data_IF_653543420177
#
_entry.id   IF_653543420177
#
_cell.length_a   1.000
_cell.length_b   1.000
_cell.length_c   1.000
_cell.angle_alpha   90.00
_cell.angle_beta   90.00
_cell.angle_gamma   90.00
#
_symmetry.space_group_name_H-M   'P 1'
#
loop_
_entity.id
_entity.type
_entity.pdbx_description
1 polymer ?
#
# COMPACT_ATOMS: atom_id res chain seq x y z
N UNK A 1 10.84 18.11 36.27
CA UNK A 1 11.53 17.29 35.81
C UNK A 1 11.62 16.97 34.02
N UNK A 2 10.50 16.70 34.08
CA UNK A 2 10.13 16.60 32.51
C UNK A 2 10.41 18.00 31.30
N UNK A 3 10.08 18.88 31.99
CA UNK A 3 10.50 19.94 31.38
C UNK A 3 11.66 20.72 31.22
N UNK A 4 12.09 20.58 32.31
CA UNK A 4 13.95 20.84 32.43
C UNK A 4 14.32 19.77 31.24
N UNK A 5 14.21 18.64 31.05
CA UNK A 5 14.73 17.88 30.50
C UNK A 5 14.06 18.09 28.76
N UNK A 6 13.30 18.84 28.33
CA UNK A 6 12.43 18.83 27.44
C UNK A 6 13.17 20.52 26.88
N UNK A 7 13.44 21.26 27.83
CA UNK A 7 13.96 22.96 27.56
C UNK A 7 15.68 22.57 27.32
N UNK A 8 15.99 21.78 27.85
CA UNK A 8 17.60 21.14 27.61
C UNK A 8 17.46 20.54 25.99
N UNK A 9 17.17 19.66 25.84
CA UNK A 9 17.04 18.96 24.71
C UNK A 9 16.57 20.06 23.36
N UNK A 10 15.54 21.32 23.73
CA UNK A 10 15.16 21.91 22.70
C UNK A 10 16.65 23.26 22.40
N UNK A 11 17.11 23.43 23.64
CA UNK A 11 18.77 23.82 23.70
C UNK A 11 19.72 23.56 22.83
N UNK A 12 19.58 22.15 23.28
CA UNK A 12 20.82 21.53 22.44
C UNK A 12 20.69 21.17 20.72
N UNK A 13 19.54 21.44 20.27
CA UNK A 13 18.49 21.61 18.87
C UNK A 13 18.97 22.43 18.53
N UNK A 14 18.86 23.61 19.04
CA UNK A 14 19.58 25.12 18.52
C UNK A 14 20.88 25.15 18.40
N UNK A 15 21.52 24.64 19.62
CA UNK A 15 23.60 24.56 19.36
C UNK A 15 23.60 23.79 18.08
N UNK A 16 23.12 22.19 18.61
CA UNK A 16 23.47 21.69 17.03
C UNK A 16 22.93 22.36 15.18
N UNK A 17 22.14 23.36 15.61
CA UNK A 17 21.98 24.46 14.63
C UNK A 17 21.59 23.52 12.66
N UNK A 18 22.68 23.68 12.39
CA UNK A 18 22.22 23.46 10.95
C UNK A 18 22.43 21.86 10.88
N UNK A 19 23.08 21.64 11.35
CA UNK A 19 22.99 19.65 11.22
C UNK A 19 21.98 18.91 12.09
N UNK A 20 21.39 19.71 12.86
CA UNK A 20 20.07 18.76 13.41
C UNK A 20 18.45 19.58 12.28
N UNK A 21 18.52 20.93 11.80
CA UNK A 21 17.89 21.02 10.82
C UNK A 21 17.67 19.54 9.84
N UNK A 22 19.09 19.67 9.05
CA UNK A 22 19.12 18.76 8.19
C UNK A 22 18.76 16.92 8.68
N UNK A 23 19.22 16.80 9.52
CA UNK A 23 18.48 15.70 10.48
C UNK A 23 16.70 15.25 10.34
N UNK A 24 16.31 16.67 10.89
CA UNK A 24 14.77 17.08 10.79
C UNK A 24 14.24 16.47 9.18
N UNK A 25 14.85 17.16 8.80
CA UNK A 25 14.58 17.37 6.76
C UNK A 25 14.57 15.91 6.37
N UNK A 26 15.90 14.80 6.66
CA UNK A 26 16.12 13.78 6.11
C UNK A 26 14.84 13.25 6.87
N UNK A 27 14.49 12.90 7.70
CA UNK A 27 13.71 12.45 8.29
C UNK A 27 12.50 12.74 8.21
N UNK A 28 11.83 13.94 7.64
CA UNK A 28 10.63 14.17 7.10
C UNK A 28 10.64 13.70 5.65
N UNK A 29 11.58 13.79 4.26
CA UNK A 29 11.72 13.05 3.14
C UNK A 29 11.94 11.55 3.61
N UNK A 30 12.44 10.97 4.40
CA UNK A 30 11.83 9.28 4.38
C UNK A 30 10.21 9.08 4.43
N UNK A 31 10.09 9.98 5.55
CA UNK A 31 8.66 9.56 6.24
C UNK A 31 7.67 9.64 5.16
N UNK A 32 7.83 10.74 4.46
CA UNK A 32 7.00 11.22 3.11
C UNK A 32 7.04 10.57 2.16
N UNK A 33 8.11 10.14 2.11
CA UNK A 33 8.25 9.31 1.36
C UNK A 33 7.29 7.53 1.45
N UNK A 34 8.03 7.22 2.45
CA UNK A 34 7.14 5.87 3.23
C UNK A 34 5.76 6.16 2.93
N UNK A 35 5.06 7.26 3.89
CA UNK A 35 4.20 7.09 3.79
C UNK A 35 3.37 7.50 2.93
N UNK A 36 4.03 8.18 1.54
CA UNK A 36 3.24 7.90 0.37
C UNK A 36 2.94 7.25 -0.55
N UNK A 37 4.45 6.41 -0.32
CA UNK A 37 4.09 5.01 -1.06
C UNK A 37 2.79 3.89 -0.42
N UNK A 38 2.68 4.06 0.49
CA UNK A 38 1.63 3.53 1.48
C UNK A 38 0.69 3.93 0.95
N UNK A 39 0.16 5.45 0.72
CA UNK A 39 -0.82 5.54 0.60
C UNK A 39 -1.57 5.31 -0.60
N UNK A 40 -0.56 5.57 -1.44
CA UNK A 40 -0.74 5.17 -2.84
C UNK A 40 -1.04 3.43 -2.77
N UNK A 41 -0.48 2.67 -1.91
CA UNK A 41 -0.54 1.22 -2.59
C UNK A 41 -1.70 1.02 -1.62
N UNK A 42 -2.20 2.23 -0.62
CA UNK A 42 -3.42 1.40 0.10
C UNK A 42 -4.59 1.50 -0.83
N UNK A 43 -4.82 3.25 -1.56
CA UNK A 43 -5.46 3.12 -2.29
C UNK A 43 -5.56 2.38 -3.28
N UNK A 44 -4.53 1.69 -4.23
CA UNK A 44 -4.54 0.81 -5.32
C UNK A 44 -4.68 -0.49 -5.03
N UNK A 45 -4.63 -0.84 -3.94
CA UNK A 45 -5.20 -2.14 -3.17
C UNK A 45 -6.87 -2.64 -3.12
N UNK A 46 -7.00 -1.12 -2.31
CA UNK A 46 -8.57 -0.50 -2.93
C UNK A 46 -9.55 -1.10 -3.94
N UNK A 47 -8.23 -0.19 -4.83
CA UNK A 47 -8.74 -0.09 -6.58
C UNK A 47 -8.85 -1.64 -6.80
N UNK A 48 -7.95 -2.48 -6.59
CA UNK A 48 -8.00 -3.24 -7.09
C UNK A 48 -9.34 -4.36 -6.63
N UNK A 49 -9.34 -3.85 -5.34
CA UNK A 49 -10.45 -4.77 -4.32
C UNK A 49 -12.03 -4.76 -5.14
N UNK A 50 -12.27 -3.33 -5.04
CA UNK A 50 -13.47 -3.17 -6.20
C UNK A 50 -13.51 -3.77 -7.65
N UNK A 51 -12.68 -4.19 -8.23
CA UNK A 51 -12.73 -4.88 -9.17
C UNK A 51 -12.71 -6.42 -9.16
N UNK A 52 -11.96 -6.46 -8.37
CA UNK A 52 -12.45 -7.68 -7.67
C UNK A 52 -13.55 -8.39 -7.89
N UNK A 53 -14.30 -7.99 -6.71
CA UNK A 53 -15.63 -7.85 -6.74
C UNK A 53 -16.60 -8.39 -8.03
N UNK A 54 -16.21 -7.32 -9.37
CA UNK A 54 -16.37 -7.69 -10.90
C UNK A 54 -15.86 -8.70 -11.15
N UNK A 55 -14.82 -9.72 -11.34
CA UNK A 55 -14.51 -10.59 -11.68
C UNK A 55 -14.89 -11.78 -11.54
N UNK A 56 -15.62 -11.94 -12.96
CA UNK A 56 -16.31 -13.40 -13.63
C UNK A 56 -15.26 -14.10 -14.46
N UNK A 57 -15.49 -15.29 -13.91
CA UNK A 57 -14.91 -16.41 -15.09
C UNK A 57 -15.79 -17.10 -15.68
N UNK A 58 -15.85 -16.45 -16.95
CA UNK A 58 -16.80 -17.16 -18.39
C UNK A 58 -16.17 -18.58 -18.66
N UNK A 59 -17.61 -19.73 -18.28
CA UNK A 59 -17.30 -20.88 -19.06
C UNK A 59 -17.75 -21.12 -20.19
N UNK A 60 -17.23 -21.13 -21.55
CA UNK A 60 -17.88 -21.01 -22.53
C UNK A 60 -18.55 -22.85 -22.82
N UNK A 61 -19.81 -23.46 -23.12
CA UNK A 61 -20.06 -24.50 -23.21
C UNK A 61 -19.75 -24.41 -24.78
N UNK A 62 -19.71 -26.42 -24.91
CA UNK A 62 -19.55 -26.84 -25.93
C UNK A 62 -20.93 -26.82 -26.88
N UNK A 63 -21.71 -27.12 -25.82
CA UNK A 63 -23.34 -27.28 -26.56
C UNK A 63 -23.93 -26.28 -25.68
N UNK A 64 -25.27 -25.89 -25.87
CA UNK A 64 -26.10 -25.42 -25.40
C UNK A 64 -26.95 -26.61 -24.88
N UNK A 65 -26.82 -26.89 -23.49
CA UNK A 65 -27.22 -27.79 -22.18
C UNK A 65 -29.16 -27.78 -22.28
N UNK A 66 -30.06 -28.15 -22.41
CA UNK A 66 -31.10 -28.75 -22.15
C UNK A 66 -31.60 -27.79 -20.37
N UNK A 67 -33.20 -27.81 -20.25
CA UNK A 67 -33.08 -27.12 -19.30
C UNK A 67 -32.81 -27.89 -17.85
N UNK A 68 -33.10 -28.97 -17.96
CA UNK A 68 -32.20 -30.56 -17.13
C UNK A 68 -30.97 -30.30 -16.80
N UNK A 69 -30.39 -30.36 -17.99
CA UNK A 69 -28.99 -30.19 -17.75
C UNK A 69 -28.45 -29.10 -17.54
N UNK A 70 -29.03 -27.64 -17.69
CA UNK A 70 -28.47 -26.52 -17.14
C UNK A 70 -28.84 -26.50 -16.08
N UNK A 71 -29.97 -27.08 -14.86
CA UNK A 71 -30.08 -26.82 -13.39
C UNK A 71 -29.11 -27.83 -12.57
N UNK A 72 -28.59 -29.25 -13.12
CA UNK A 72 -27.44 -29.64 -12.99
C UNK A 72 -26.26 -29.32 -13.29
N UNK A 73 -26.04 -28.76 -13.97
CA UNK A 73 -24.90 -28.37 -14.31
C UNK A 73 -24.28 -26.63 -13.21
N UNK A 74 -25.11 -25.91 -13.16
CA UNK A 74 -24.93 -25.37 -12.69
C UNK A 74 -25.15 -25.92 -10.88
N UNK A 75 -26.06 -26.19 -10.38
CA UNK A 75 -25.76 -26.52 -8.94
C UNK A 75 -23.96 -27.06 -8.90
N UNK A 76 -23.86 -28.55 -9.74
CA UNK A 76 -22.63 -28.63 -10.07
C UNK A 76 -21.51 -27.88 -9.79
N UNK A 77 -21.53 -26.67 -10.63
CA UNK A 77 -20.28 -25.54 -10.33
C UNK A 77 -20.53 -24.89 -9.32
N UNK A 78 -21.61 -24.83 -8.41
CA UNK A 78 -22.14 -24.43 -7.01
C UNK A 78 -21.39 -24.69 -6.18
N UNK A 79 -21.21 -26.27 -6.18
CA UNK A 79 -20.84 -26.82 -5.53
C UNK A 79 -18.86 -27.09 -5.39
N UNK A 80 -18.59 -26.30 -6.26
CA UNK A 80 -16.90 -26.24 -6.62
C UNK A 80 -16.65 -25.56 -5.94
N UNK A 81 -15.52 -25.75 -4.50
CA UNK A 81 -15.32 -24.77 -3.67
C UNK A 81 -14.49 -23.27 -4.33
N UNK A 82 -14.47 -22.33 -3.68
CA UNK A 82 -14.48 -21.00 -4.21
C UNK A 82 -15.26 -20.34 -4.94
N UNK A 83 -16.41 -20.94 -5.05
CA UNK A 83 -17.56 -20.69 -6.03
C UNK A 83 -18.60 -19.78 -5.20
N UNK A 84 -19.23 -18.54 -5.22
CA UNK A 84 -19.78 -17.59 -4.40
C UNK A 84 -21.49 -18.00 -5.52
N UNK A 85 -21.62 -17.67 -6.61
CA UNK A 85 -22.40 -17.70 -7.35
C UNK A 85 -22.26 -18.25 -8.78
N UNK A 86 -23.30 -18.75 -9.70
CA UNK A 86 -23.25 -19.13 -10.95
C UNK A 86 -24.50 -18.56 -11.74
N UNK A 87 -24.30 -18.29 -12.75
CA UNK A 87 -25.34 -17.76 -13.76
C UNK A 87 -25.18 -18.25 -15.49
N UNK A 88 -26.17 -18.64 -15.90
CA UNK A 88 -26.07 -19.12 -16.86
C UNK A 88 -26.62 -18.14 -18.10
N UNK A 89 -26.06 -18.07 -18.98
CA UNK A 89 -26.49 -17.15 -20.23
C UNK A 89 -26.44 -17.98 -21.84
N UNK A 90 -27.82 -17.69 -22.36
CA UNK A 90 -27.75 -18.32 -23.67
C UNK A 90 -27.13 -17.77 -24.43
N UNK A 91 -27.44 -17.97 -25.64
CA UNK A 91 -26.49 -17.35 -26.67
C UNK A 91 -27.87 -15.84 -27.00
N UNK A 92 -28.76 -16.48 -26.95
CA UNK A 92 -29.27 -14.97 -27.38
C UNK A 92 -29.14 -14.16 -26.50
N UNK A 93 -29.25 -14.27 -24.92
CA UNK A 93 -28.44 -13.02 -23.78
C UNK A 93 -26.95 -12.79 -23.98
N UNK A 94 -26.52 -13.84 -24.41
CA UNK A 94 -25.24 -13.50 -24.85
C UNK A 94 -24.61 -12.29 -25.99
N UNK A 95 -25.61 -12.37 -26.98
CA UNK A 95 -25.77 -11.23 -28.65
C UNK A 95 -26.33 -10.15 -28.29
N UNK A 96 -27.12 -10.05 -26.95
CA UNK A 96 -28.12 -9.02 -26.51
C UNK A 96 -27.10 -7.56 -25.72
N UNK A 97 -26.09 -8.87 -24.97
CA UNK A 97 -25.58 -7.95 -23.95
C UNK A 97 -24.40 -7.57 -25.05
N UNK A 98 -23.59 -8.04 -26.11
CA UNK A 98 -22.42 -7.41 -26.63
C UNK A 98 -23.28 -6.28 -27.53
N UNK A 99 -24.49 -6.52 -28.15
CA UNK A 99 -24.77 -5.21 -28.43
C UNK A 99 -24.67 -4.12 -27.79
N UNK A 100 -25.30 -4.60 -26.68
CA UNK A 100 -25.02 -3.44 -25.67
C UNK A 100 -23.96 -2.73 -25.39
N UNK A 101 -23.19 -3.51 -25.78
CA UNK A 101 -21.24 -3.21 -25.23
C UNK A 101 -20.75 -2.76 -26.74
N UNK A 102 -21.46 -2.92 -27.77
CA UNK A 102 -21.06 -2.05 -29.43
C UNK A 102 -21.21 -0.64 -29.34
N UNK A 103 -22.32 -0.69 -28.66
CA UNK A 103 -23.46 0.69 -28.67
C UNK A 103 -23.75 1.08 -30.11
N UNK A 104 -23.20 2.00 -30.83
CA UNK A 104 -23.05 2.48 -32.28
C UNK A 104 -22.18 1.68 -33.09
N UNK A 105 -21.59 0.92 -33.13
CA UNK A 105 -21.46 -0.17 -33.97
C UNK A 105 -21.96 -1.59 -33.83
N UNK A 106 -22.82 -1.73 -33.24
CA UNK A 106 -23.90 -2.75 -32.98
C UNK A 106 -24.09 -3.28 -34.59
N UNK A 107 -24.20 -2.62 -35.31
CA UNK A 107 -24.80 -2.83 -36.88
C UNK A 107 -23.65 -3.99 -37.14
N UNK A 108 -22.46 -3.93 -36.71
CA UNK A 108 -21.70 -4.85 -37.04
C UNK A 108 -22.16 -6.51 -36.62
N UNK A 109 -22.57 -6.22 -35.51
CA UNK A 109 -23.89 -7.76 -35.09
C UNK A 109 -24.37 -7.80 -35.83
N UNK A 110 -25.47 -7.57 -36.31
CA UNK A 110 -26.87 -7.69 -37.33
C UNK A 110 -26.43 -8.25 -38.73
N UNK A 111 -25.14 -7.90 -39.09
CA UNK A 111 -24.59 -8.57 -40.40
C UNK A 111 -24.72 -10.18 -40.18
N UNK A 112 -23.96 -10.79 -39.38
CA UNK A 112 -23.63 -11.92 -38.98
C UNK A 112 -24.69 -12.74 -39.73
N UNK A 113 -24.86 -13.88 -40.23
CA UNK A 113 -25.52 -14.72 -40.72
C UNK A 113 -26.13 -15.66 -39.92
N UNK A 114 -25.67 -16.05 -38.73
CA UNK A 114 -26.01 -16.83 -37.66
C UNK A 114 -25.34 -16.07 -36.09
N UNK A 115 -25.99 -16.61 -34.83
CA UNK A 115 -25.01 -16.20 -33.96
C UNK A 115 -23.83 -16.86 -33.50
N UNK A 116 -22.81 -16.33 -33.80
CA UNK A 116 -21.65 -16.87 -33.34
C UNK A 116 -20.79 -17.46 -31.65
N UNK A 117 -21.88 -16.68 -31.02
CA UNK A 117 -21.95 -16.86 -29.53
C UNK A 117 -22.28 -17.97 -28.73
N UNK A 118 -21.13 -18.82 -28.22
CA UNK A 118 -21.69 -19.77 -27.24
C UNK A 118 -22.50 -19.50 -26.03
N UNK A 119 -23.64 -20.62 -25.76
CA UNK A 119 -23.73 -20.42 -24.11
C UNK A 119 -22.85 -20.86 -23.22
N UNK A 120 -23.05 -19.61 -22.22
CA UNK A 120 -21.70 -19.23 -20.94
C UNK A 120 -22.47 -19.57 -19.68
N UNK A 121 -21.55 -20.06 -18.84
CA UNK A 121 -21.94 -19.83 -17.52
C UNK A 121 -20.70 -18.90 -16.50
N UNK A 122 -21.30 -17.87 -16.36
CA UNK A 122 -20.37 -16.82 -15.22
C UNK A 122 -20.66 -17.09 -14.19
N UNK A 123 -19.48 -17.43 -13.60
CA UNK A 123 -18.82 -17.88 -12.22
C UNK A 123 -18.33 -17.16 -11.56
N UNK A 124 -18.91 -16.29 -10.66
CA UNK A 124 -18.64 -15.26 -9.11
C UNK A 124 -17.64 -16.13 -8.35
N UNK A 125 -16.40 -15.95 -8.76
CA UNK A 125 -15.75 -16.29 -7.18
C UNK A 125 -16.69 -15.73 -5.45
N UNK A 126 -15.81 -16.58 -4.56
CA UNK A 126 -15.39 -15.97 -3.27
C UNK A 126 -14.43 -14.66 -3.18
N UNK A 127 -15.03 -14.27 -1.86
CA UNK A 127 -13.92 -12.73 -2.09
C UNK A 127 -12.90 -13.27 -1.47
N UNK A 128 -12.39 -14.59 -1.11
CA UNK A 128 -10.89 -15.03 -0.92
C UNK A 128 -10.34 -15.67 -2.31
N UNK A 129 -11.12 -15.74 -3.48
CA UNK A 129 -10.37 -16.76 -4.83
C UNK A 129 -10.82 -15.64 -5.72
N UNK A 130 -11.23 -14.37 -5.24
CA UNK A 130 -11.20 -13.27 -6.56
C UNK A 130 -9.89 -12.43 -6.51
N UNK A 131 -9.05 -13.04 -6.50
CA UNK A 131 -7.42 -13.02 -6.43
C UNK A 131 -7.15 -13.97 -7.64
N UNK A 132 -5.82 -12.90 -8.23
CA UNK A 132 -4.87 -14.12 -9.67
C UNK A 132 -4.68 -14.93 -9.56
N UNK A 133 -4.05 -15.88 -7.94
CA UNK A 133 -4.01 -17.16 -7.93
C UNK A 133 -5.61 -17.45 -7.97
N UNK A 134 -6.15 -17.19 -7.04
CA UNK A 134 -7.77 -18.16 -6.46
C UNK A 134 -8.71 -18.23 -8.06
N UNK A 135 -8.47 -17.14 -8.97
CA UNK A 135 -9.04 -17.63 -9.88
C UNK A 135 -8.62 -18.31 -11.07
N UNK A 136 -7.23 -18.15 -10.88
CA UNK A 136 -6.17 -19.69 -11.65
C UNK A 136 -6.50 -21.00 -11.30
N UNK A 137 -6.83 -21.06 -10.07
CA UNK A 137 -6.97 -22.19 -9.39
C UNK A 137 -8.41 -22.66 -9.83
N UNK A 138 -8.83 -22.26 -9.70
CA UNK A 138 -10.68 -22.40 -10.49
C UNK A 138 -11.27 -21.96 -11.33
N UNK A 139 -10.33 -21.57 -12.31
CA UNK A 139 -10.04 -22.06 -14.13
C UNK A 139 -9.62 -23.23 -14.49
N UNK A 140 -8.69 -23.46 -13.70
CA UNK A 140 -8.25 -25.04 -13.82
C UNK A 140 -9.15 -26.14 -13.82
N UNK A 141 -9.62 -25.96 -12.04
CA UNK A 141 -10.73 -26.74 -12.06
C UNK A 141 -11.95 -26.83 -12.84
N UNK A 142 -12.43 -25.60 -13.14
CA UNK A 142 -13.60 -25.36 -14.32
C UNK A 142 -13.47 -26.25 -15.38
N UNK A 143 -12.13 -26.13 -16.03
CA UNK A 143 -12.02 -26.32 -17.49
C UNK A 143 -11.86 -27.96 -17.60
N UNK A 144 -11.96 -28.83 -16.06
CA UNK A 144 -11.94 -30.00 -16.03
C UNK A 144 -13.44 -30.78 -16.32
N UNK A 145 -14.60 -29.65 -16.51
CA UNK A 145 -15.90 -30.15 -16.84
C UNK A 145 -16.09 -30.90 -18.06
N UNK A 146 -16.68 -31.86 -18.63
CA UNK A 146 -16.58 -32.07 -20.00
C UNK A 146 -17.78 -31.34 -20.74
N UNK A 147 -18.36 -30.72 -20.06
CA UNK A 147 -19.43 -29.56 -20.95
C UNK A 147 -18.75 -28.56 -21.21
N UNK A 148 -17.43 -28.33 -20.79
CA UNK A 148 -16.56 -27.01 -20.72
C UNK A 148 -15.57 -26.97 -22.11
N UNK A 149 -15.94 -25.90 -23.31
CA UNK A 149 -15.17 -25.71 -24.59
C UNK A 149 -13.92 -24.97 -24.11
N UNK A 150 -14.11 -24.13 -23.14
CA UNK A 150 -12.97 -22.71 -22.78
C UNK A 150 -13.50 -21.98 -22.04
N UNK A 151 -12.29 -22.32 -20.79
CA UNK A 151 -13.00 -21.03 -19.62
C UNK A 151 -11.96 -19.62 -19.85
N UNK A 152 -12.43 -19.29 -20.10
CA UNK A 152 -12.19 -17.42 -19.95
C UNK A 152 -11.88 -16.91 -18.76
N UNK A 153 -11.24 -16.25 -18.26
CA UNK A 153 -10.34 -15.68 -17.35
C UNK A 153 -9.69 -14.68 -17.43
N UNK A 154 -10.88 -13.53 -16.60
CA UNK A 154 -10.09 -11.88 -16.89
C UNK A 154 -8.69 -11.69 -15.86
N UNK A 155 -8.07 -12.82 -15.76
CA UNK A 155 -6.74 -12.56 -14.60
C UNK A 155 -5.68 -11.73 -15.25
N UNK A 156 -4.80 -12.29 -16.68
CA UNK A 156 -3.82 -11.72 -17.19
C UNK A 156 -3.82 -9.95 -16.87
N UNK A 157 -4.82 -9.18 -16.76
CA UNK A 157 -4.63 -7.80 -16.64
C UNK A 157 -4.62 -7.43 -15.23
N UNK A 158 -5.46 -8.21 -14.13
CA UNK A 158 -4.95 -8.49 -12.77
C UNK A 158 -3.93 -8.30 -11.84
N UNK A 159 -3.39 -9.87 -12.67
CA UNK A 159 -2.33 -10.15 -12.46
C UNK A 159 -0.82 -9.17 -12.71
N UNK A 160 -0.92 -8.26 -14.18
CA UNK A 160 -0.30 -7.21 -14.70
C UNK A 160 -0.02 -6.28 -13.29
N UNK A 161 -1.35 -5.72 -12.90
CA UNK A 161 -2.18 -4.63 -12.01
C UNK A 161 -0.72 -5.36 -10.62
N UNK A 162 -0.81 -6.27 -10.30
CA UNK A 162 -0.71 -7.06 -8.93
C UNK A 162 0.72 -6.97 -8.63
N UNK A 163 1.24 -7.09 -10.27
CA UNK A 163 2.51 -7.26 -10.49
C UNK A 163 3.48 -5.51 -10.34
N UNK A 164 2.92 -4.85 -10.52
CA UNK A 164 3.16 -3.19 -10.34
C UNK A 164 2.86 -3.23 -9.14
N UNK A 165 1.87 -3.05 -8.67
CA UNK A 165 1.87 -3.11 -7.37
C UNK A 165 2.89 -3.09 -6.37
N UNK A 166 3.46 -4.70 -6.66
CA UNK A 166 4.30 -4.78 -5.80
C UNK A 166 6.12 -4.32 -6.10
N UNK A 167 5.80 -4.19 -7.42
CA UNK A 167 6.84 -3.18 -8.29
C UNK A 167 6.97 -1.65 -7.37
N UNK A 168 6.26 -1.00 -7.22
CA UNK A 168 5.59 0.10 -6.66
C UNK A 168 6.59 0.33 -4.93
N UNK A 169 5.98 -1.15 -3.85
CA UNK A 169 5.78 -1.22 -2.98
C UNK A 169 7.72 -1.63 -2.21
N UNK A 170 8.10 -2.62 -3.20
CA UNK A 170 9.50 -2.48 -3.37
C UNK A 170 10.59 -1.06 -3.63
N UNK A 171 9.81 -0.25 -4.72
CA UNK A 171 10.81 0.90 -4.87
C UNK A 171 10.78 1.75 -3.28
N UNK A 172 9.41 1.99 -3.27
CA UNK A 172 9.38 2.66 -1.79
C UNK A 172 9.93 2.74 -0.83
N UNK A 173 10.13 0.98 -0.43
CA UNK A 173 10.43 0.60 0.53
C UNK A 173 12.30 0.94 0.23
N UNK A 174 12.77 0.57 -0.78
CA UNK A 174 13.95 0.90 -0.99
C UNK A 174 14.51 2.29 -0.32
N UNK A 175 13.65 3.38 -1.37
CA UNK A 175 13.84 4.52 -1.42
C UNK A 175 13.95 5.20 0.10
N UNK A 176 13.06 4.62 0.88
CA UNK A 176 12.47 5.01 2.28
C UNK A 176 13.57 4.47 3.14
N UNK A 177 14.30 3.40 2.73
CA UNK A 177 15.05 2.50 3.96
C UNK A 177 16.89 3.46 3.41
N UNK A 178 16.58 3.74 2.44
CA UNK A 178 17.72 4.51 2.34
C UNK A 178 17.86 6.24 2.69
N UNK A 179 16.53 6.71 2.54
CA UNK A 179 16.73 8.20 3.56
C UNK A 179 17.02 7.78 5.10
N UNK A 180 15.61 6.86 5.56
CA UNK A 180 15.63 6.34 6.49
C UNK A 180 17.44 6.85 7.79
N UNK A 181 18.04 5.72 6.63
CA UNK A 181 20.01 5.53 7.09
C UNK A 181 20.43 6.85 7.10
N UNK A 182 19.81 7.52 5.75
CA UNK A 182 20.55 9.12 5.65
C UNK A 182 20.35 9.75 6.94
N UNK A 183 18.73 10.00 7.62
CA UNK A 183 18.79 10.64 8.33
C UNK A 183 19.50 10.12 9.85
N UNK A 184 19.39 8.95 9.99
CA UNK A 184 19.89 8.23 11.24
C UNK A 184 21.43 8.48 11.33
N UNK A 185 22.13 8.19 9.97
CA UNK A 185 23.78 9.03 10.53
C UNK A 185 23.44 10.16 10.73
N UNK A 186 22.72 11.26 9.81
CA UNK A 186 22.84 12.73 9.93
C UNK A 186 22.09 12.85 11.55
N UNK A 187 21.12 12.34 12.22
CA UNK A 187 20.89 12.40 13.86
C UNK A 187 22.19 12.41 14.70
N UNK A 188 22.82 10.80 14.45
CA UNK A 188 23.88 10.47 15.00
C UNK A 188 25.38 11.40 15.00
N UNK A 189 25.63 11.86 13.99
CA UNK A 189 26.68 13.32 13.66
C UNK A 189 26.07 14.30 14.68
N UNK A 190 24.94 15.05 14.47
CA UNK A 190 24.35 15.90 14.88
C UNK A 190 24.72 15.48 16.50
N UNK A 191 23.92 15.22 16.97
CA UNK A 191 24.13 14.37 18.60
C UNK A 191 25.51 13.96 18.97
N UNK A 192 26.47 13.53 18.31
CA UNK A 192 28.00 13.47 18.42
C UNK A 192 28.75 15.00 18.56
N UNK A 193 28.38 15.72 17.74
CA UNK A 193 28.59 17.27 17.79
C UNK A 193 28.52 17.77 19.12
N UNK A 194 27.55 17.57 19.42
CA UNK A 194 26.77 18.69 20.52
C UNK A 194 27.25 17.32 21.89
N UNK A 195 27.90 16.12 21.91
CA UNK A 195 28.70 15.85 22.83
C UNK A 195 29.99 16.38 23.20
N UNK A 196 30.62 16.31 22.22
CA UNK A 196 31.90 16.86 21.58
C UNK A 196 32.05 18.37 22.47
N UNK A 197 30.65 19.58 21.99
CA UNK A 197 30.92 20.70 22.36
C UNK A 197 30.90 21.01 24.55
N UNK A 198 30.27 19.41 24.48
CA UNK A 198 29.58 19.44 25.69
C UNK A 198 30.85 18.53 26.90
N UNK A 199 32.04 18.09 26.10
CA UNK A 199 32.60 17.54 26.51
C UNK A 199 33.10 17.45 28.14
N UNK A 200 33.57 18.65 28.48
CA UNK A 200 34.43 19.00 29.62
C UNK A 200 32.87 19.12 30.53
N UNK A 201 32.01 19.66 30.35
CA UNK A 201 30.88 19.36 31.42
C UNK A 201 30.49 17.61 31.38
N UNK A 202 30.55 17.12 30.63
CA UNK A 202 30.36 15.61 30.73
C UNK A 202 31.20 14.75 31.39
N UNK A 203 32.82 14.80 31.27
CA UNK A 203 34.02 14.79 32.06
C UNK A 203 33.80 15.11 33.51
N UNK A 204 33.23 16.60 33.57
CA UNK A 204 32.55 16.69 35.42
C UNK A 204 31.60 16.11 35.73
N UNK A 205 30.92 15.79 34.83
CA UNK A 205 29.95 14.50 35.81
C UNK A 205 30.23 13.52 35.86
N UNK A 206 31.01 12.62 34.82
CA UNK A 206 31.28 11.56 35.30
C UNK A 206 32.36 11.44 37.01
N UNK A 207 33.48 12.73 36.98
CA UNK A 207 33.94 12.51 38.39
C UNK A 207 33.68 12.53 38.97
N UNK A 208 32.14 13.33 39.22
CA UNK A 208 31.25 13.04 40.59
C UNK A 208 30.52 11.89 40.79
N UNK A 209 30.69 10.72 39.88
CA UNK A 209 30.03 9.96 40.04
C UNK A 209 28.83 9.47 38.92
N UNK A 210 27.97 10.36 38.80
CA UNK A 210 26.78 10.11 38.18
C UNK A 210 26.79 9.27 36.75
N UNK A 211 25.21 8.51 36.74
CA UNK A 211 25.40 7.18 36.45
C UNK A 211 24.92 8.39 34.39
N UNK A 212 25.97 6.73 34.00
CA UNK A 212 25.52 6.85 32.31
C UNK A 212 24.50 7.17 31.64
N UNK A 213 23.43 6.82 32.45
CA UNK A 213 21.52 7.43 31.92
C UNK A 213 21.85 8.52 32.23
N UNK A 214 22.19 9.44 33.38
CA UNK A 214 22.04 10.62 33.15
C UNK A 214 22.93 11.13 32.20
N UNK A 215 23.99 10.64 31.51
CA UNK A 215 25.05 11.43 30.41
C UNK A 215 23.45 11.14 29.25
N UNK A 216 23.36 9.98 29.30
CA UNK A 216 22.93 9.46 27.94
C UNK A 216 21.23 10.06 27.83
N UNK A 217 20.47 9.79 28.30
CA UNK A 217 18.90 10.39 28.39
C UNK A 217 18.69 11.44 27.36
N UNK A 218 19.30 12.57 27.73
CA UNK A 218 19.44 14.47 27.14
C UNK A 218 19.88 13.92 25.13
N UNK A 219 20.74 12.95 25.02
CA UNK A 219 20.68 12.88 23.95
C UNK A 219 19.67 12.03 23.41
N UNK A 220 19.11 10.89 23.75
CA UNK A 220 18.31 10.07 23.29
C UNK A 220 16.80 10.68 23.37
N UNK A 221 16.48 11.97 23.94
CA UNK A 221 15.55 13.05 23.91
C UNK A 221 15.93 13.81 22.86
N UNK A 222 16.66 14.40 22.56
CA UNK A 222 17.09 15.36 21.37
C UNK A 222 16.87 14.30 20.21
N UNK A 223 17.24 12.93 20.05
CA UNK A 223 17.26 12.37 18.98
C UNK A 223 15.25 12.14 18.24
N UNK A 224 14.78 11.97 19.81
CA UNK A 224 13.44 11.34 19.78
C UNK A 224 12.55 12.73 19.53
N UNK A 225 13.28 13.87 19.95
CA UNK A 225 11.95 15.74 19.83
C UNK A 225 12.82 15.39 17.56
N UNK A 226 13.70 15.30 17.10
CA UNK A 226 14.19 15.53 15.61
C UNK A 226 12.83 14.53 15.33
N UNK A 227 12.84 13.31 15.65
CA UNK A 227 11.98 12.54 15.14
C UNK A 227 10.16 12.79 14.87
N UNK A 228 10.03 13.08 16.15
CA UNK A 228 8.83 13.27 16.56
C UNK A 228 8.39 14.96 15.37
N UNK A 229 9.41 15.71 15.41
CA UNK A 229 9.23 16.93 14.51
C UNK A 229 9.20 16.69 13.12
N UNK A 230 10.24 15.39 12.66
CA UNK A 230 10.15 15.32 11.36
C UNK A 230 9.15 14.52 10.96
N UNK A 231 8.37 13.33 11.82
CA UNK A 231 6.97 12.82 11.56
C UNK A 231 6.19 13.86 11.40
N UNK A 232 5.65 14.44 12.53
CA UNK A 232 4.48 15.95 12.04
C UNK A 232 4.72 16.33 11.25
N UNK A 233 5.86 17.12 10.70
CA UNK A 233 5.88 17.78 9.56
C UNK A 233 5.73 16.06 8.23
N UNK A 234 6.49 15.38 8.42
CA UNK A 234 6.12 14.40 7.64
C UNK A 234 4.33 14.01 7.29
N UNK A 235 3.38 13.76 8.00
CA UNK A 235 2.23 13.82 8.30
C UNK A 235 1.13 14.99 7.35
N UNK A 236 1.86 16.37 7.86
CA UNK A 236 1.43 17.40 7.56
C UNK A 236 1.90 17.65 5.78
N UNK A 237 2.93 17.12 5.14
CA UNK A 237 2.88 17.09 3.87
C UNK A 237 2.09 15.95 3.19
N UNK A 238 1.75 14.88 3.91
CA UNK A 238 1.20 14.38 2.99
C UNK A 238 -0.07 14.40 3.40
N UNK A 239 -0.90 15.34 4.22
CA UNK A 239 -2.07 15.85 4.22
C UNK A 239 -2.67 17.21 3.26
N UNK A 240 -1.26 17.81 3.25
CA UNK A 240 -1.49 19.02 2.21
C UNK A 240 -1.16 18.37 0.65
N UNK A 241 -0.53 17.34 0.73
CA UNK A 241 -0.46 16.83 -0.50
C UNK A 241 -1.78 16.20 -1.24
N UNK A 242 -1.97 15.04 0.25
CA UNK A 242 -3.73 14.63 -0.21
C UNK A 242 -5.06 15.31 -0.61
N UNK A 243 -4.85 16.45 0.13
CA UNK A 243 -6.05 17.54 -0.48
C UNK A 243 -5.69 18.26 -1.65
N UNK A 244 -4.55 18.51 -2.14
CA UNK A 244 -4.02 18.89 -3.66
C UNK A 244 -4.31 18.12 -4.21
N UNK A 245 -3.89 16.97 -4.31
CA UNK A 245 -4.27 15.60 -5.23
C UNK A 245 -5.17 15.24 -5.29
N UNK A 246 -6.38 14.77 -4.18
CA UNK A 246 -7.54 13.44 -4.23
C UNK A 246 -8.40 14.55 -5.78
N UNK A 247 -8.71 16.03 -5.21
CA UNK A 247 -10.09 16.17 -5.64
C UNK A 247 -9.28 16.44 -7.73
N UNK A 248 -8.24 16.41 -8.45
CA UNK A 248 -7.49 16.06 -9.18
C UNK A 248 -7.64 14.69 -9.78
N UNK A 249 -7.50 14.00 -8.98
CA UNK A 249 -7.30 12.55 -8.97
C UNK A 249 -8.64 12.09 -9.29
N UNK A 250 -9.50 12.19 -8.62
CA UNK A 250 -11.09 11.76 -7.92
C UNK A 250 -11.34 11.63 -9.48
N UNK A 251 -11.90 12.44 -10.15
CA UNK A 251 -12.46 12.55 -11.58
C UNK A 251 -12.03 11.27 -12.85
N UNK A 252 -10.75 11.45 -12.72
CA UNK A 252 -9.89 10.29 -13.27
C UNK A 252 -9.65 9.10 -12.94
N UNK A 253 -9.97 9.04 -11.83
CA UNK A 253 -10.37 7.52 -11.04
C UNK A 253 -11.24 7.04 -11.13
N UNK A 254 -12.12 7.96 -10.98
CA UNK A 254 -13.72 7.38 -10.83
C UNK A 254 -13.81 6.45 -12.65
N UNK A 255 -13.71 7.47 -13.22
CA UNK A 255 -14.06 7.17 -14.90
C UNK A 255 -12.83 5.90 -15.38
N UNK A 256 -11.45 5.84 -14.96
CA UNK A 256 -10.86 4.78 -15.25
C UNK A 256 -11.02 3.38 -14.43
N UNK A 257 -10.82 4.14 -13.14
CA UNK A 257 -11.14 2.82 -12.11
C UNK A 257 -11.79 2.45 -11.27
N UNK A 258 -12.72 2.99 -12.12
CA UNK A 258 -14.19 3.22 -10.49
C UNK A 258 -14.28 3.38 -9.39
N UNK A 259 -13.09 3.75 -8.64
CA UNK A 259 -13.06 4.52 -7.69
C UNK A 259 -13.97 5.47 -6.96
N UNK A 260 -14.39 5.98 -6.28
CA UNK A 260 -15.94 7.00 -5.91
C UNK A 260 -15.06 7.88 -5.18
N UNK A 261 -13.97 7.59 -4.33
CA UNK A 261 -13.31 8.66 -3.29
C UNK A 261 -12.15 7.71 -3.53
N UNK A 262 -10.55 8.94 -3.10
CA UNK A 262 -9.34 8.21 -2.76
C UNK A 262 -10.03 8.58 -0.75
N UNK A 263 -9.16 7.67 -0.46
CA UNK A 263 -8.97 7.96 1.15
C UNK A 263 -7.71 8.08 1.86
N UNK A 264 -7.91 8.67 3.15
CA UNK A 264 -6.59 8.71 3.64
C UNK A 264 -5.87 8.19 4.38
N UNK A 265 -4.77 7.62 5.00
CA UNK A 265 -4.01 6.75 5.90
C UNK A 265 -5.47 6.77 7.44
N UNK A 266 -5.30 5.42 7.83
CA UNK A 266 -6.33 5.39 8.33
C UNK A 266 -5.37 5.88 10.31
N UNK A 267 -6.33 6.01 11.15
CA UNK A 267 -5.14 6.74 12.28
C UNK A 267 -4.53 5.67 12.71
N UNK A 268 -4.59 4.03 12.81
CA UNK A 268 -3.61 3.43 13.15
C UNK A 268 -2.40 3.45 12.19
N UNK A 269 -1.84 3.70 10.89
CA UNK A 269 -1.19 4.14 10.39
C UNK A 269 -0.50 5.23 10.37
N UNK A 270 -1.15 6.38 10.77
CA UNK A 270 -0.87 7.43 11.18
C UNK A 270 0.31 7.31 12.49
N UNK A 271 -0.28 6.63 13.33
CA UNK A 271 0.03 6.62 14.53
C UNK A 271 1.64 5.65 14.34
N UNK A 272 1.20 4.64 13.67
CA UNK A 272 2.67 3.83 13.00
C UNK A 272 3.59 4.81 12.48
N UNK A 273 3.28 5.68 11.72
CA UNK A 273 4.32 6.88 11.26
C UNK A 273 5.05 7.65 11.74
N UNK A 274 4.35 8.04 13.33
CA UNK A 274 4.80 8.85 14.36
C UNK A 274 5.62 7.97 15.16
N UNK A 275 5.17 6.68 15.27
CA UNK A 275 6.07 5.94 16.09
C UNK A 275 7.38 5.65 14.94
N UNK A 276 7.37 5.62 14.35
CA UNK A 276 8.87 5.00 13.33
C UNK A 276 9.36 6.56 13.06
N UNK A 277 9.10 7.55 12.92
CA UNK A 277 9.94 8.87 13.18
C UNK A 277 10.80 9.14 14.51
N UNK A 278 9.59 9.08 15.42
CA UNK A 278 10.00 8.68 17.17
C UNK A 278 11.55 7.93 17.00
N UNK A 279 11.56 6.20 16.87
CA UNK A 279 12.13 5.54 16.68
C UNK A 279 13.29 5.64 15.48
N UNK A 280 13.53 6.43 14.12
CA UNK A 280 14.54 6.40 13.73
C UNK A 280 15.16 8.08 14.38
N UNK A 281 14.97 8.49 14.74
CA UNK A 281 15.46 10.01 16.03
C UNK A 281 16.41 9.32 17.52
N UNK A 282 15.28 8.47 18.07
CA UNK A 282 15.73 8.07 19.04
C UNK A 282 17.02 7.07 18.72
N UNK A 283 16.66 6.16 17.67
CA UNK A 283 18.01 5.57 17.65
C UNK A 283 19.23 6.05 16.25
N UNK A 284 19.11 7.19 15.91
CA UNK A 284 20.34 8.13 15.79
C UNK A 284 20.84 8.27 16.84
N UNK A 285 20.10 9.23 18.04
CA UNK A 285 20.44 9.74 19.12
C UNK A 285 21.16 8.70 20.03
N UNK A 286 20.86 7.47 20.05
CA UNK A 286 21.37 6.14 21.05
C UNK A 286 22.83 5.69 20.01
N UNK A 287 22.67 6.00 19.23
CA UNK A 287 23.87 5.45 18.05
C UNK A 287 25.24 6.19 18.60
N UNK A 288 24.62 7.92 18.63
CA UNK A 288 25.52 8.81 19.49
C UNK A 288 27.17 8.15 20.20
N UNK A 289 27.95 7.84 19.79
CA UNK A 289 29.08 7.59 20.52
C UNK A 289 30.17 8.27 20.49
N UNK A 290 30.49 8.85 22.09
CA UNK A 290 31.97 9.80 22.19
C UNK A 290 32.75 8.95 22.07
N UNK A 291 33.58 9.45 21.01
CA UNK A 291 35.18 8.34 21.35
C UNK A 291 35.51 8.41 22.37
N UNK A 292 35.67 7.21 22.84
CA UNK A 292 36.65 6.73 24.26
C UNK A 292 37.62 6.58 23.78
N UNK A 293 38.53 7.99 24.01
CA UNK A 293 40.24 7.78 23.91
C UNK A 293 40.76 5.88 25.02
N UNK A 294 40.75 5.25 24.17
CA UNK A 294 42.10 4.33 24.68
C UNK A 294 43.64 5.20 24.62
#
# INVERSE_FOLDING_TARGET
MLGFLLGEALRDLRRAGRVALTAVVLITLSLVALGGFWLLSANLGRAVSEWKDRVRVILYLRREPTSLEQVVLLERVKAIPNVAGARYISKAEALTSLKRMLGKDATVADNLPSNPLPASIEVTPTSGAATPDGARVLITRLGTLPEVEEVEGSVEWVERLSDWQRLLVLIGLGLGATLALAAILTVTTATTLVLHARRDETEIMRLVGAPEAAIRLPLLLQGLIQGLLGATLALLALVVFYRLAAPKLEPLMSITVGLPTLEFLPTSAVLRLLAAGAALGAFGGWLARGRSAT
#
